data_IF_624704211865
#
_entry.id   IF_624704211865
#
_cell.length_a   1.000
_cell.length_b   1.000
_cell.length_c   1.000
_cell.angle_alpha   90.00
_cell.angle_beta   90.00
_cell.angle_gamma   90.00
#
_symmetry.space_group_name_H-M   'P 1'
#
loop_
_entity.id
_entity.type
_entity.pdbx_description
1 polymer ?
#
# COMPACT_ATOMS: atom_id res chain seq x y z
N UNK A 1 41.39 -51.43 -12.84
CA UNK A 1 41.31 -49.88 -13.41
C UNK A 1 40.16 -49.25 -13.87
N UNK A 2 38.91 -50.17 -14.46
CA UNK A 2 37.67 -49.59 -15.11
C UNK A 2 37.11 -48.47 -14.58
N UNK A 3 36.86 -48.56 -13.27
CA UNK A 3 36.31 -47.43 -12.16
C UNK A 3 37.30 -46.32 -12.16
N UNK A 4 38.63 -46.67 -12.28
CA UNK A 4 39.24 -44.89 -11.89
C UNK A 4 39.65 -44.64 -13.23
N UNK A 5 39.23 -44.93 -14.95
CA UNK A 5 39.59 -44.62 -15.66
C UNK A 5 38.23 -44.36 -16.42
N UNK A 6 37.07 -44.14 -15.52
CA UNK A 6 35.97 -44.16 -16.05
C UNK A 6 35.38 -42.75 -16.24
N UNK A 7 34.99 -41.85 -17.80
CA UNK A 7 34.72 -40.65 -17.76
C UNK A 7 33.48 -40.66 -17.62
N UNK A 8 32.66 -41.24 -17.16
CA UNK A 8 31.22 -40.72 -16.50
C UNK A 8 31.07 -40.38 -15.63
N UNK A 9 30.54 -38.72 -15.69
CA UNK A 9 30.41 -37.78 -14.20
C UNK A 9 29.28 -37.77 -13.92
N UNK A 10 28.01 -38.30 -14.13
CA UNK A 10 26.28 -38.24 -13.66
C UNK A 10 25.89 -36.78 -14.92
N UNK A 11 24.68 -37.31 -14.70
CA UNK A 11 24.01 -36.27 -15.96
C UNK A 11 23.19 -35.58 -15.00
N UNK A 12 22.56 -35.55 -13.47
CA UNK A 12 22.09 -34.93 -12.74
C UNK A 12 22.78 -35.07 -11.33
N UNK A 13 22.43 -34.74 -10.34
CA UNK A 13 23.49 -34.61 -8.82
C UNK A 13 22.73 -36.13 -8.26
N UNK A 14 21.48 -36.47 -8.36
CA UNK A 14 21.36 -37.59 -7.92
C UNK A 14 22.10 -38.85 -8.27
N UNK A 15 22.57 -38.59 -9.84
CA UNK A 15 23.17 -39.56 -10.31
C UNK A 15 24.52 -39.52 -10.10
N UNK A 16 25.49 -38.18 -9.97
CA UNK A 16 26.60 -38.18 -9.39
C UNK A 16 26.55 -38.74 -7.69
N UNK A 17 25.94 -38.13 -7.31
CA UNK A 17 25.92 -39.09 -5.55
C UNK A 17 26.11 -40.23 -5.49
N UNK A 18 24.89 -41.10 -6.28
CA UNK A 18 25.46 -42.44 -6.99
C UNK A 18 26.57 -43.15 -7.89
N UNK A 19 27.57 -42.19 -8.14
CA UNK A 19 28.81 -42.65 -8.64
C UNK A 19 29.82 -42.79 -7.40
N UNK A 20 29.67 -41.03 -6.40
CA UNK A 20 30.29 -40.78 -5.51
C UNK A 20 30.19 -42.02 -5.01
N UNK A 21 28.94 -42.26 -4.12
CA UNK A 21 29.03 -43.57 -3.20
C UNK A 21 29.37 -44.63 -3.94
N UNK A 22 29.38 -44.85 -5.13
CA UNK A 22 30.37 -46.09 -5.79
C UNK A 22 31.98 -46.25 -5.80
N UNK A 23 32.26 -45.34 -5.90
CA UNK A 23 33.50 -44.08 -6.00
C UNK A 23 34.11 -44.65 -4.34
N UNK A 24 33.27 -44.39 -3.42
CA UNK A 24 33.70 -44.55 -2.08
C UNK A 24 33.80 -45.82 -1.53
N UNK A 25 32.71 -46.57 -1.55
CA UNK A 25 33.28 -48.08 -1.85
C UNK A 25 34.59 -48.73 -2.53
N UNK A 26 34.83 -48.03 -3.76
CA UNK A 26 35.94 -48.58 -4.64
C UNK A 26 37.11 -47.85 -3.48
N UNK A 27 37.45 -46.92 -3.08
CA UNK A 27 38.56 -46.52 -2.45
C UNK A 27 38.90 -47.11 -1.15
N UNK A 28 37.45 -47.74 -0.73
CA UNK A 28 37.34 -48.23 0.79
C UNK A 28 38.14 -49.50 0.73
N UNK A 29 37.69 -50.23 -0.28
CA UNK A 29 38.48 -51.35 -0.84
C UNK A 29 40.08 -51.18 -0.97
N UNK A 30 40.62 -49.92 -2.10
CA UNK A 30 41.72 -49.53 -2.65
C UNK A 30 42.11 -49.06 -0.74
N UNK A 31 42.33 -48.89 -0.13
CA UNK A 31 42.84 -49.12 1.22
C UNK A 31 43.43 -49.78 1.98
N UNK A 32 41.67 -50.80 1.73
CA UNK A 32 42.30 -52.32 2.64
C UNK A 32 43.45 -52.83 1.53
N UNK A 33 43.90 -52.72 0.19
CA UNK A 33 44.99 -53.66 -0.29
C UNK A 33 46.55 -52.40 -0.47
N UNK A 34 46.39 -51.73 0.73
CA UNK A 34 47.62 -50.77 0.43
C UNK A 34 48.30 -52.16 1.62
N UNK A 35 47.85 -52.27 2.68
CA UNK A 35 48.61 -53.67 3.40
C UNK A 35 49.42 -54.55 3.15
N UNK A 36 48.41 -55.05 1.46
CA UNK A 36 48.86 -56.22 1.04
C UNK A 36 50.44 -55.84 0.07
N UNK A 37 50.28 -54.81 -0.36
CA UNK A 37 50.93 -54.36 -1.09
C UNK A 37 52.48 -53.89 -0.09
N UNK A 38 52.24 -53.08 1.15
CA UNK A 38 53.20 -53.34 2.12
C UNK A 38 54.24 -54.77 2.29
N UNK A 39 53.40 -55.97 2.13
CA UNK A 39 53.79 -57.02 2.71
C UNK A 39 54.56 -57.73 1.78
N UNK A 40 53.92 -57.60 0.15
CA UNK A 40 55.01 -58.26 -0.79
C UNK A 40 56.28 -57.20 -0.83
N UNK A 41 56.23 -55.78 -0.58
CA UNK A 41 57.46 -55.16 -0.86
C UNK A 41 58.30 -55.70 0.80
N UNK A 42 57.91 -55.86 1.43
CA UNK A 42 58.61 -56.71 2.77
C UNK A 42 58.73 -57.81 2.43
N UNK A 43 58.49 -58.97 1.50
CA UNK A 43 58.79 -60.03 0.97
C UNK A 43 60.26 -60.06 0.40
N UNK A 44 59.79 -59.22 -0.45
CA UNK A 44 60.72 -58.78 -1.57
C UNK A 44 62.52 -58.64 -0.74
N UNK A 45 61.66 -57.53 0.01
CA UNK A 45 63.22 -56.88 0.61
C UNK A 45 63.58 -57.98 1.36
N UNK A 46 63.21 -58.81 1.85
CA UNK A 46 63.58 -60.03 2.87
C UNK A 46 64.09 -61.71 1.71
N UNK A 47 64.23 -61.24 0.93
CA UNK A 47 64.60 -62.07 -0.60
C UNK A 47 65.75 -61.72 -0.97
N UNK A 48 65.75 -60.39 -0.86
CA UNK A 48 67.22 -59.49 -1.87
C UNK A 48 67.91 -59.85 -0.23
N UNK A 49 67.90 -59.17 0.64
CA UNK A 49 68.54 -59.28 1.85
C UNK A 49 69.45 -61.11 1.73
N UNK A 50 68.76 -61.86 1.54
CA UNK A 50 69.33 -63.51 1.59
C UNK A 50 69.77 -63.64 0.35
N UNK A 51 69.82 -62.76 -0.70
CA UNK A 51 70.88 -62.97 -1.64
C UNK A 51 70.10 -63.97 -2.41
N UNK A 52 68.92 -64.36 -2.81
CA UNK A 52 67.96 -64.95 -3.40
C UNK A 52 68.61 -64.95 -4.98
N UNK A 53 69.08 -66.37 -5.80
CA UNK A 53 69.36 -66.47 -7.10
C UNK A 53 68.56 -65.44 -8.00
N UNK A 54 67.29 -65.35 -8.21
CA UNK A 54 66.86 -64.15 -8.85
C UNK A 54 66.50 -62.80 -8.46
N UNK A 55 67.23 -62.59 -7.82
CA UNK A 55 67.75 -61.27 -6.60
C UNK A 55 66.74 -60.24 -8.22
N UNK A 56 67.29 -59.82 -9.25
CA UNK A 56 66.71 -59.11 -10.45
C UNK A 56 65.62 -58.93 -10.87
N UNK A 57 64.93 -60.08 -11.10
CA UNK A 57 63.98 -60.15 -11.28
C UNK A 57 62.88 -59.98 -9.93
N UNK A 58 63.15 -60.08 -9.17
CA UNK A 58 62.22 -59.66 -7.23
C UNK A 58 62.44 -58.47 -7.32
N UNK A 59 63.52 -57.54 -7.86
CA UNK A 59 63.50 -55.87 -7.36
C UNK A 59 62.51 -55.35 -9.31
N UNK A 60 62.81 -56.39 -9.87
CA UNK A 60 61.81 -55.63 -11.52
C UNK A 60 60.61 -55.69 -10.82
N UNK A 61 60.15 -56.86 -10.81
CA UNK A 61 58.65 -57.50 -9.59
C UNK A 61 58.07 -56.33 -9.38
N UNK A 62 58.77 -56.00 -7.82
CA UNK A 62 58.59 -55.01 -7.11
C UNK A 62 58.37 -53.80 -7.12
N UNK A 63 59.20 -53.13 -8.36
CA UNK A 63 59.26 -52.02 -8.72
C UNK A 63 58.06 -51.45 -9.86
N UNK A 64 57.83 -52.76 -10.63
CA UNK A 64 56.19 -53.05 -11.48
C UNK A 64 54.98 -52.84 -10.55
N UNK A 65 55.02 -53.78 -9.42
CA UNK A 65 54.16 -53.39 -8.42
C UNK A 65 53.77 -52.20 -7.56
N UNK A 66 54.73 -51.27 -7.72
CA UNK A 66 54.60 -50.37 -6.75
C UNK A 66 54.87 -49.24 -8.18
N UNK A 67 54.77 -48.92 -9.21
CA UNK A 67 54.46 -48.63 -10.44
C UNK A 67 53.00 -48.67 -10.73
N UNK A 68 52.68 -49.53 -10.67
CA UNK A 68 51.29 -50.01 -10.87
C UNK A 68 50.33 -49.18 -9.87
N UNK A 69 50.53 -49.76 -8.51
CA UNK A 69 49.94 -49.05 -7.14
C UNK A 69 50.05 -47.40 -7.28
N UNK A 70 51.31 -46.79 -7.29
CA UNK A 70 51.37 -45.31 -7.55
C UNK A 70 49.87 -44.82 -8.25
N UNK A 71 50.26 -45.44 -9.81
CA UNK A 71 49.33 -45.54 -10.60
C UNK A 71 48.13 -45.26 -10.51
N UNK A 72 47.82 -46.35 -9.83
CA UNK A 72 46.44 -46.41 -9.47
C UNK A 72 45.82 -45.44 -8.38
N UNK A 73 46.52 -45.33 -7.48
CA UNK A 73 46.32 -44.28 -6.56
C UNK A 73 46.41 -42.89 -6.96
N UNK A 74 46.99 -42.58 -7.88
CA UNK A 74 47.02 -41.53 -8.89
C UNK A 74 45.70 -41.21 -9.66
N UNK A 75 45.49 -42.28 -10.26
CA UNK A 75 43.91 -42.02 -11.34
C UNK A 75 43.14 -41.81 -10.31
N UNK A 76 42.70 -42.83 -9.06
CA UNK A 76 42.15 -42.66 -8.11
C UNK A 76 41.82 -41.33 -7.35
N UNK A 77 42.83 -40.37 -7.62
CA UNK A 77 42.66 -39.36 -6.95
C UNK A 77 42.05 -38.07 -7.74
N UNK A 78 42.42 -38.26 -9.14
CA UNK A 78 41.93 -37.29 -10.46
C UNK A 78 40.67 -37.91 -10.77
N UNK A 79 40.32 -39.15 -10.35
CA UNK A 79 38.80 -39.53 -11.24
C UNK A 79 38.13 -38.78 -9.26
N UNK A 80 38.64 -38.95 -7.89
CA UNK A 80 37.75 -38.08 -6.40
C UNK A 80 37.38 -37.03 -7.20
N UNK A 81 38.79 -36.20 -7.60
CA UNK A 81 38.57 -34.97 -7.78
C UNK A 81 37.49 -34.44 -9.19
N UNK A 82 37.66 -35.60 -9.91
CA UNK A 82 36.51 -34.89 -10.94
C UNK A 82 35.02 -34.87 -10.48
N UNK A 83 34.75 -36.02 -9.78
CA UNK A 83 33.34 -36.21 -9.34
C UNK A 83 33.08 -35.44 -8.35
N UNK A 84 34.03 -34.85 -6.98
CA UNK A 84 33.34 -33.92 -6.45
C UNK A 84 33.66 -32.45 -7.43
N UNK A 85 34.10 -32.19 -7.85
CA UNK A 85 33.90 -30.95 -8.76
C UNK A 85 32.80 -30.97 -10.04
N UNK A 86 31.85 -32.56 -10.68
CA UNK A 86 30.65 -32.43 -10.99
C UNK A 86 29.66 -32.28 -9.89
N UNK A 87 29.74 -32.89 -8.87
CA UNK A 87 28.95 -32.52 -7.95
C UNK A 87 28.46 -31.21 -7.61
N UNK A 88 29.59 -30.40 -7.15
CA UNK A 88 29.65 -28.94 -6.69
C UNK A 88 28.80 -28.15 -8.13
N UNK A 89 28.98 -28.61 -9.66
CA UNK A 89 28.05 -27.78 -10.25
C UNK A 89 26.92 -28.00 -10.45
N UNK A 90 26.75 -29.54 -10.32
CA UNK A 90 25.09 -29.87 -10.03
C UNK A 90 24.35 -29.68 -9.54
N UNK A 91 25.14 -29.29 -7.78
CA UNK A 91 23.99 -28.63 -6.88
C UNK A 91 24.42 -27.43 -7.29
N UNK A 92 24.85 -26.66 -7.64
CA UNK A 92 24.49 -25.10 -8.37
C UNK A 92 23.09 -25.05 -9.39
N UNK A 93 23.70 -25.65 -10.15
CA UNK A 93 22.79 -25.72 -11.24
C UNK A 93 21.46 -26.23 -10.37
N UNK A 94 20.96 -27.09 -9.87
CA UNK A 94 19.93 -27.33 -9.12
C UNK A 94 19.07 -26.08 -7.94
N UNK A 95 19.90 -25.86 -7.41
CA UNK A 95 20.26 -24.44 -5.99
C UNK A 95 19.25 -23.45 -7.48
N UNK A 96 20.39 -22.86 -8.74
CA UNK A 96 19.79 -21.82 -9.73
C UNK A 96 17.91 -21.93 -10.12
N UNK A 97 18.11 -23.59 -10.67
CA UNK A 97 16.82 -23.90 -11.44
C UNK A 97 15.49 -23.74 -10.22
N UNK A 98 15.79 -23.90 -8.85
CA UNK A 98 15.12 -24.23 -7.70
C UNK A 98 14.68 -22.61 -7.56
N UNK A 99 15.37 -21.51 -7.33
CA UNK A 99 15.55 -20.25 -7.33
C UNK A 99 15.18 -19.78 -9.09
N UNK A 100 14.91 -19.91 -9.78
CA UNK A 100 14.33 -19.98 -11.18
C UNK A 100 12.90 -19.77 -11.14
N UNK A 101 12.62 -20.92 -10.59
CA UNK A 101 11.49 -21.47 -10.67
C UNK A 101 10.58 -20.80 -9.44
N UNK A 102 11.08 -20.61 -8.26
CA UNK A 102 10.42 -19.93 -7.81
C UNK A 102 10.12 -18.46 -7.87
N UNK A 103 11.03 -17.54 -8.60
CA UNK A 103 10.64 -16.44 -9.45
C UNK A 103 9.65 -16.37 -10.62
N UNK A 104 9.77 -17.51 -11.73
CA UNK A 104 8.52 -17.49 -12.31
C UNK A 104 7.45 -17.79 -11.64
N UNK A 105 7.01 -18.48 -10.54
CA UNK A 105 5.67 -18.74 -9.56
C UNK A 105 5.63 -17.40 -9.25
N UNK A 106 6.27 -16.62 -8.59
CA UNK A 106 6.36 -14.98 -7.96
C UNK A 106 5.71 -14.52 -8.90
N UNK A 107 6.34 -14.65 -10.11
CA UNK A 107 6.09 -13.78 -11.26
C UNK A 107 4.48 -13.80 -12.25
N UNK A 108 3.91 -14.99 -12.23
CA UNK A 108 2.52 -15.42 -12.59
C UNK A 108 1.70 -14.86 -11.37
N UNK A 109 2.08 -14.62 -9.87
CA UNK A 109 1.29 -14.13 -9.07
C UNK A 109 0.68 -13.08 -9.59
N UNK A 110 2.16 -11.73 -9.74
CA UNK A 110 2.06 -10.28 -9.91
C UNK A 110 1.67 -10.23 -11.27
N UNK A 111 1.39 -11.14 -12.35
CA UNK A 111 0.87 -10.88 -13.80
C UNK A 111 -0.40 -10.10 -13.59
N UNK A 112 -1.54 -10.20 -12.40
CA UNK A 112 -2.26 -10.59 -12.59
C UNK A 112 -2.89 -8.85 -12.88
N UNK A 113 -4.11 -8.31 -13.84
CA UNK A 113 -4.62 -6.79 -13.99
C UNK A 113 -5.53 -6.42 -12.96
N UNK A 114 -5.31 -7.17 -11.51
CA UNK A 114 -6.16 -6.49 -10.94
C UNK A 114 -5.49 -5.48 -9.88
N UNK A 115 -6.15 -4.38 -9.80
CA UNK A 115 -5.71 -3.31 -9.29
C UNK A 115 -6.82 -2.70 -7.81
N UNK A 116 -7.88 -3.55 -7.99
CA UNK A 116 -8.73 -3.27 -7.07
C UNK A 116 -9.66 -2.36 -7.98
N UNK A 117 -11.04 -2.36 -7.19
CA UNK A 117 -12.29 -1.08 -7.48
C UNK A 117 -12.84 -0.63 -6.91
N UNK A 118 -12.03 -0.43 -5.41
CA UNK A 118 -12.32 0.49 -4.21
C UNK A 118 -11.33 0.71 -3.11
N UNK A 119 -11.23 1.39 -2.50
CA UNK A 119 -10.40 2.24 -1.54
C UNK A 119 -9.74 0.75 -0.74
N UNK A 120 -11.21 -0.20 0.35
CA UNK A 120 -10.66 -1.11 0.51
C UNK A 120 -9.94 -2.42 -0.09
N UNK A 121 -10.15 -2.39 -1.36
CA UNK A 121 -9.64 -3.69 -2.22
C UNK A 121 -8.31 -3.28 -2.69
N UNK A 122 -7.95 -2.12 -3.21
CA UNK A 122 -6.92 -1.51 -3.03
C UNK A 122 -5.79 -1.85 -1.96
N UNK A 123 -6.18 -1.51 -0.98
CA UNK A 123 -5.23 -1.23 0.33
C UNK A 123 -4.90 -2.55 0.67
N UNK A 124 -6.10 -3.84 0.17
CA UNK A 124 -5.68 -5.17 0.96
C UNK A 124 -4.61 -5.46 -0.13
N UNK A 125 -4.92 -5.38 -1.87
CA UNK A 125 -3.96 -5.36 -2.84
C UNK A 125 -2.51 -4.98 -2.22
N UNK A 126 -2.29 -3.87 -1.90
CA UNK A 126 -1.03 -3.26 -1.29
C UNK A 126 -0.37 -4.15 -0.45
N UNK A 127 -1.05 -4.17 0.78
CA UNK A 127 -0.68 -4.88 2.26
C UNK A 127 0.27 -6.36 1.30
N UNK A 128 -1.26 -6.76 0.10
CA UNK A 128 -0.31 -8.31 -0.19
C UNK A 128 0.69 -8.26 -1.02
N UNK A 129 1.03 -6.97 -1.76
CA UNK A 129 2.26 -6.42 -2.28
C UNK A 129 3.73 -6.14 -1.47
N UNK A 130 3.14 -5.55 -0.50
CA UNK A 130 4.55 -5.19 0.24
C UNK A 130 4.79 -6.61 1.29
N UNK A 131 3.94 -7.95 1.40
CA UNK A 131 4.44 -9.34 1.41
C UNK A 131 5.17 -9.77 0.71
N UNK A 132 5.15 -9.45 -0.76
CA UNK A 132 5.58 -9.69 -2.03
C UNK A 132 6.84 -9.02 -1.69
N UNK A 133 7.04 -7.74 -1.77
CA UNK A 133 8.45 -7.06 -1.41
C UNK A 133 9.34 -7.89 -0.42
N UNK A 134 8.34 -7.99 0.67
CA UNK A 134 9.53 -8.79 1.96
C UNK A 134 10.29 -10.37 1.62
N UNK A 135 9.34 -10.89 0.60
CA UNK A 135 9.79 -12.11 0.27
C UNK A 135 11.00 -11.60 -1.14
N UNK A 136 10.48 -10.88 -1.70
CA UNK A 136 12.07 -10.58 -2.45
C UNK A 136 13.33 -10.03 -2.68
N UNK A 137 13.08 -9.24 -1.09
CA UNK A 137 13.94 -8.54 -0.41
C UNK A 137 15.40 -9.93 0.06
N UNK A 138 14.13 -10.92 0.98
CA UNK A 138 15.22 -11.71 1.30
C UNK A 138 15.61 -13.20 -0.01
N UNK A 139 14.70 -12.89 -0.92
CA UNK A 139 15.62 -13.66 -2.51
C UNK A 139 17.05 -12.88 -3.04
N UNK A 140 16.78 -11.66 -3.06
CA UNK A 140 18.26 -10.79 -3.30
C UNK A 140 19.37 -11.07 -2.37
N UNK A 141 19.56 -11.58 -1.64
CA UNK A 141 20.86 -12.19 -0.91
C UNK A 141 20.63 -13.62 -1.39
N UNK A 142 20.35 -14.67 -1.35
CA UNK A 142 20.10 -15.86 -2.34
C UNK A 142 20.63 -15.57 -3.30
N UNK A 143 20.25 -14.41 -4.22
CA UNK A 143 20.84 -14.36 -5.39
C UNK A 143 22.18 -13.76 -5.83
N UNK A 144 22.51 -13.23 -4.94
CA UNK A 144 23.68 -12.96 -4.89
C UNK A 144 24.98 -13.88 -4.40
N UNK A 145 24.56 -14.67 -3.03
CA UNK A 145 24.99 -15.84 -3.25
C UNK A 145 25.74 -16.53 -4.36
N UNK A 146 24.69 -17.25 -5.01
CA UNK A 146 24.61 -18.05 -5.92
C UNK A 146 25.57 -17.37 -7.12
N UNK A 147 25.48 -16.09 -7.52
CA UNK A 147 26.45 -15.78 -8.25
C UNK A 147 27.97 -15.17 -7.59
N UNK A 148 27.99 -15.57 -6.31
CA UNK A 148 29.31 -15.50 -5.81
C UNK A 148 30.15 -17.13 -5.85
N UNK A 149 28.82 -17.82 -5.62
CA UNK A 149 29.15 -19.31 -5.87
C UNK A 149 29.47 -19.46 -7.07
N UNK A 150 28.94 -18.95 -8.67
CA UNK A 150 29.51 -18.54 -9.73
C UNK A 150 30.73 -18.95 -10.13
N UNK A 151 30.87 -17.35 -9.43
CA UNK A 151 32.16 -16.87 -9.69
C UNK A 151 34.14 -17.81 -9.33
N UNK A 152 32.93 -18.22 -8.04
CA UNK A 152 34.01 -18.96 -7.62
C UNK A 152 34.50 -20.43 -7.98
N UNK A 153 33.00 -21.50 -8.92
CA UNK A 153 32.87 -22.65 -9.42
C UNK A 153 33.75 -22.26 -10.72
N UNK A 154 33.71 -21.24 -11.53
CA UNK A 154 34.12 -20.55 -12.52
C UNK A 154 35.71 -20.99 -12.33
N UNK A 155 36.20 -20.25 -11.88
CA UNK A 155 37.47 -20.47 -11.03
C UNK A 155 38.07 -21.76 -10.81
N UNK A 156 37.52 -22.55 -9.72
CA UNK A 156 37.95 -24.12 -9.79
C UNK A 156 37.94 -25.26 -11.26
N UNK A 157 36.76 -24.85 -11.83
CA UNK A 157 36.23 -25.98 -12.75
C UNK A 157 36.01 -25.15 -14.32
N UNK A 158 37.70 -25.09 -14.74
CA UNK A 158 37.69 -23.73 -16.15
C UNK A 158 36.71 -25.02 -17.31
N UNK A 159 36.67 -25.89 -17.22
CA UNK A 159 36.11 -26.66 -18.40
C UNK A 159 34.61 -26.38 -18.34
N UNK A 160 33.27 -26.23 -17.56
CA UNK A 160 32.44 -26.22 -17.28
C UNK A 160 32.05 -24.42 -16.58
N UNK A 161 32.80 -23.31 -17.29
CA UNK A 161 33.08 -21.90 -16.38
C UNK A 161 32.03 -21.60 -17.28
N UNK A 162 32.08 -21.58 -18.68
CA UNK A 162 30.79 -21.16 -19.86
C UNK A 162 29.39 -22.01 -19.32
N UNK A 163 29.19 -22.78 -19.21
CA UNK A 163 27.63 -23.38 -18.69
C UNK A 163 27.31 -22.91 -17.50
N UNK A 164 28.62 -22.73 -16.68
CA UNK A 164 27.88 -21.59 -15.16
C UNK A 164 27.89 -20.74 -15.52
N UNK A 165 28.52 -19.88 -16.26
CA UNK A 165 28.15 -18.52 -16.97
C UNK A 165 26.91 -18.49 -17.00
N UNK A 166 26.73 -19.01 -18.20
CA UNK A 166 25.11 -19.03 -19.25
C UNK A 166 23.86 -19.28 -17.95
N UNK A 167 24.31 -20.38 -16.49
CA UNK A 167 23.23 -20.33 -15.77
C UNK A 167 23.20 -19.42 -14.72
N UNK A 168 24.13 -18.61 -14.83
CA UNK A 168 24.13 -17.26 -14.00
C UNK A 168 23.40 -16.44 -14.84
N UNK A 169 23.95 -16.48 -15.84
CA UNK A 169 23.05 -15.25 -16.73
C UNK A 169 21.40 -15.20 -16.63
N UNK A 170 21.03 -16.63 -16.93
CA UNK A 170 20.17 -16.97 -16.91
C UNK A 170 19.56 -16.63 -15.46
N UNK A 171 19.79 -16.98 -13.99
CA UNK A 171 19.50 -16.56 -12.89
C UNK A 171 19.45 -14.71 -12.98
N UNK A 172 20.34 -13.75 -13.22
CA UNK A 172 20.08 -12.44 -13.40
C UNK A 172 18.96 -12.32 -14.01
N UNK A 173 18.87 -12.46 -15.33
CA UNK A 173 17.94 -11.88 -16.51
C UNK A 173 16.16 -12.50 -15.31
N UNK A 174 16.04 -13.17 -15.06
CA UNK A 174 14.69 -13.79 -14.47
C UNK A 174 14.44 -12.70 -12.90
N UNK A 175 15.84 -12.32 -12.35
CA UNK A 175 16.02 -11.92 -11.45
C UNK A 175 15.75 -9.94 -12.06
N UNK A 176 15.95 -9.40 -12.69
CA UNK A 176 15.44 -8.52 -12.47
C UNK A 176 14.27 -8.14 -13.45
N UNK A 177 14.12 -9.01 -14.21
CA UNK A 177 12.48 -9.26 -14.99
C UNK A 177 11.36 -9.37 -13.18
N UNK A 178 11.93 -10.43 -12.52
CA UNK A 178 10.60 -9.97 -11.51
C UNK A 178 10.91 -8.61 -10.55
N UNK A 179 12.29 -7.67 -10.93
CA UNK A 179 11.97 -6.59 -10.06
C UNK A 179 10.79 -5.66 -10.68
N UNK A 180 11.72 -5.62 -12.04
CA UNK A 180 10.92 -4.79 -12.93
C UNK A 180 9.42 -4.54 -13.13
N UNK A 181 8.58 -6.41 -12.81
CA UNK A 181 6.90 -6.75 -12.65
C UNK A 181 6.83 -5.98 -11.44
N UNK A 182 7.59 -6.08 -10.60
CA UNK A 182 6.97 -5.83 -9.17
C UNK A 182 6.82 -4.43 -8.82
N UNK A 183 7.80 -3.51 -9.12
CA UNK A 183 7.99 -2.39 -9.18
C UNK A 183 6.80 -1.37 -10.14
N UNK A 184 6.86 -1.86 -11.22
CA UNK A 184 5.03 -1.61 -12.05
C UNK A 184 4.20 -2.12 -11.63
N UNK A 185 4.35 -2.82 -11.42
CA UNK A 185 3.07 -3.56 -10.44
C UNK A 185 2.65 -2.76 -9.01
N UNK A 186 3.46 -1.98 -8.18
CA UNK A 186 3.40 -1.25 -6.95
C UNK A 186 2.65 0.54 -7.61
N UNK A 187 3.57 0.45 -8.53
CA UNK A 187 3.23 1.52 -9.23
C UNK A 187 1.53 1.74 -10.06
N UNK A 188 1.23 1.03 -10.51
CA UNK A 188 -0.03 1.18 -11.03
C UNK A 188 -0.66 0.39 -9.58
N UNK A 189 -0.43 -0.17 -8.37
CA UNK A 189 -1.59 -0.05 -6.92
C UNK A 189 -1.36 1.25 -6.83
N UNK A 190 -0.57 1.90 -6.31
CA UNK A 190 -0.27 3.37 -5.80
C UNK A 190 -1.19 4.48 -6.86
N UNK A 191 -0.85 3.98 -8.13
CA UNK A 191 -2.04 5.29 -8.99
C UNK A 191 -3.47 4.81 -8.62
N UNK A 192 -3.93 3.36 -8.64
CA UNK A 192 -5.46 3.17 -8.32
C UNK A 192 -5.67 3.29 -6.69
N UNK A 193 -4.91 3.41 -5.86
CA UNK A 193 -5.01 4.13 -4.58
C UNK A 193 -5.21 5.59 -4.44
N UNK A 194 -4.14 5.97 -5.01
CA UNK A 194 -4.90 7.60 -5.12
C UNK A 194 -5.89 8.05 -6.06
N UNK A 195 -6.25 7.10 -6.72
CA UNK A 195 -7.76 7.35 -7.57
C UNK A 195 -9.08 7.10 -6.72
N UNK A 196 -9.09 5.95 -6.38
CA UNK A 196 -10.01 5.72 -5.53
C UNK A 196 -10.35 6.03 -4.23
N UNK A 197 -9.05 6.60 -3.87
CA UNK A 197 -8.93 7.47 -2.10
C UNK A 197 -9.89 8.92 -2.17
N UNK A 198 -9.66 9.61 -3.65
CA UNK A 198 -9.93 10.65 -4.29
C UNK A 198 -11.36 10.55 -4.76
N UNK A 199 -11.75 9.55 -5.15
CA UNK A 199 -13.09 8.88 -5.72
C UNK A 199 -14.17 9.19 -4.32
N UNK A 200 -13.43 8.19 -3.13
CA UNK A 200 -13.95 7.98 -2.11
C UNK A 200 -14.66 9.44 -1.30
N UNK A 201 -13.47 10.51 -1.12
CA UNK A 201 -14.15 11.71 -0.62
C UNK A 201 -14.50 12.53 -1.76
N UNK A 202 -14.70 12.46 -2.86
CA UNK A 202 -15.37 13.15 -3.83
C UNK A 202 -17.39 12.38 -3.30
N UNK A 203 -17.39 10.96 -3.29
CA UNK A 203 -18.74 10.56 -2.79
C UNK A 203 -19.54 10.97 -1.68
N UNK A 204 -17.96 10.98 -0.78
CA UNK A 204 -18.54 11.51 0.82
C UNK A 204 -19.05 12.73 0.96
N UNK A 205 -18.43 13.85 0.04
CA UNK A 205 -18.65 14.86 0.28
C UNK A 205 -19.62 15.22 -0.52
N UNK A 206 -19.99 14.64 -1.67
CA UNK A 206 -21.07 14.70 -2.57
C UNK A 206 -22.70 14.40 -1.92
N UNK A 207 -22.52 13.49 -1.30
CA UNK A 207 -23.58 13.12 0.03
C UNK A 207 -23.91 14.04 0.97
N UNK A 208 -22.78 14.46 1.69
CA UNK A 208 -23.05 15.24 2.61
C UNK A 208 -23.72 16.96 1.88
N UNK A 209 -22.95 17.28 0.93
CA UNK A 209 -23.36 18.02 0.23
C UNK A 209 -25.22 17.74 0.13
N UNK A 210 -24.96 17.18 -0.64
CA UNK A 210 -26.91 16.46 -0.60
C UNK A 210 -27.73 16.82 0.72
N UNK A 211 -27.37 15.95 1.65
CA UNK A 211 -27.83 16.46 3.23
C UNK A 211 -27.99 17.53 3.55
N UNK A 212 -26.99 18.53 3.45
CA UNK A 212 -26.95 19.93 3.43
C UNK A 212 -27.92 20.59 3.08
N UNK A 213 -27.52 20.74 2.04
CA UNK A 213 -28.82 21.54 1.05
C UNK A 213 -30.40 20.78 1.06
N UNK A 214 -30.57 19.55 1.84
CA UNK A 214 -31.93 19.32 1.91
C UNK A 214 -32.61 19.74 3.62
N UNK A 215 -31.49 19.60 4.57
CA UNK A 215 -31.45 20.36 5.74
C UNK A 215 -31.77 21.84 5.65
N UNK A 216 -30.74 22.73 5.11
CA UNK A 216 -31.19 24.04 4.57
C UNK A 216 -32.82 24.28 4.16
N UNK A 217 -33.42 23.37 3.08
CA UNK A 217 -34.48 23.48 2.43
C UNK A 217 -35.91 23.34 3.39
N UNK A 218 -35.39 22.42 4.37
CA UNK A 218 -36.19 21.68 5.06
C UNK A 218 -37.31 22.83 6.31
N UNK A 219 -36.82 23.85 6.39
CA UNK A 219 -37.67 24.54 7.20
C UNK A 219 -38.88 25.22 6.70
N UNK A 220 -40.09 25.66 7.30
CA UNK A 220 -41.02 26.57 6.69
C UNK A 220 -40.52 27.85 7.48
N UNK A 221 -40.66 29.29 6.83
CA UNK A 221 -40.82 30.90 7.82
C UNK A 221 -41.69 30.67 8.60
N UNK A 222 -41.32 31.17 9.43
CA UNK A 222 -41.93 31.44 11.03
C UNK A 222 -43.02 32.40 10.87
N UNK A 223 -43.79 31.99 12.21
CA UNK A 223 -45.21 33.02 12.06
C UNK A 223 -44.90 34.04 13.30
N UNK A 224 -44.07 34.43 13.74
CA UNK A 224 -43.52 35.33 15.15
C UNK A 224 -42.05 35.17 15.42
N UNK A 225 -41.72 36.32 15.50
CA UNK A 225 -40.47 36.85 15.84
C UNK A 225 -39.44 35.89 16.66
N UNK A 226 -40.04 34.86 17.77
CA UNK A 226 -39.23 33.86 18.34
C UNK A 226 -38.80 32.73 17.83
N UNK A 227 -39.83 32.25 16.62
CA UNK A 227 -39.84 31.39 15.63
C UNK A 227 -38.42 31.91 14.57
N UNK A 228 -38.28 32.97 14.06
CA UNK A 228 -37.42 33.73 13.50
C UNK A 228 -36.31 33.84 13.57
N UNK A 229 -36.05 33.84 15.30
CA UNK A 229 -34.52 34.16 15.71
C UNK A 229 -34.25 32.79 15.90
N UNK A 230 -34.77 31.73 16.22
CA UNK A 230 -34.75 30.17 16.83
C UNK A 230 -34.10 30.06 14.61
N UNK A 231 -34.92 30.01 13.59
CA UNK A 231 -34.22 29.70 12.38
C UNK A 231 -33.05 30.49 11.92
N UNK A 232 -32.79 31.52 12.15
CA UNK A 232 -31.84 32.38 12.05
C UNK A 232 -30.47 31.97 13.30
N UNK A 233 -30.63 31.39 13.99
CA UNK A 233 -29.81 30.76 14.95
C UNK A 233 -29.18 29.49 14.43
N UNK A 234 -29.97 28.79 14.00
CA UNK A 234 -30.09 27.43 13.65
C UNK A 234 -29.15 27.18 11.57
N UNK A 235 -29.75 28.43 11.10
CA UNK A 235 -29.15 28.67 10.23
C UNK A 235 -27.78 29.07 10.23
N UNK A 236 -26.52 29.94 11.43
CA UNK A 236 -25.84 30.02 11.38
C UNK A 236 -25.04 28.83 11.79
N UNK A 237 -25.90 27.92 12.47
CA UNK A 237 -24.99 26.44 12.77
C UNK A 237 -24.69 25.93 11.77
N UNK A 238 -25.52 25.64 10.95
CA UNK A 238 -25.25 25.04 9.36
C UNK A 238 -24.46 25.59 8.80
N UNK A 239 -23.90 27.07 8.84
CA UNK A 239 -22.87 27.66 8.45
C UNK A 239 -21.69 27.45 9.02
N UNK A 240 -21.51 26.71 10.40
CA UNK A 240 -20.14 26.62 11.37
C UNK A 240 -19.98 24.76 10.28
N UNK A 241 -20.90 24.44 10.11
CA UNK A 241 -21.17 23.18 9.86
C UNK A 241 -20.39 22.75 8.08
N UNK A 242 -20.58 23.35 7.37
CA UNK A 242 -19.99 24.26 6.16
C UNK A 242 -18.73 24.38 5.93
N UNK A 243 -18.36 25.24 6.87
CA UNK A 243 -16.70 26.04 7.05
C UNK A 243 -15.98 25.06 8.00
N UNK A 244 -16.32 24.10 8.43
CA UNK A 244 -15.67 23.05 8.65
C UNK A 244 -15.39 21.73 7.95
N UNK A 245 -15.99 21.87 6.66
CA UNK A 245 -15.90 20.84 5.79
C UNK A 245 -15.00 21.50 4.84
N UNK A 246 -14.43 22.59 4.73
CA UNK A 246 -13.60 23.58 4.10
C UNK A 246 -12.87 23.04 3.73
N UNK A 247 -11.87 22.44 4.35
CA UNK A 247 -10.48 21.25 4.74
C UNK A 247 -10.74 20.59 3.49
N UNK A 248 -12.06 19.67 3.64
CA UNK A 248 -12.17 18.41 3.14
C UNK A 248 -12.24 18.45 1.72
N UNK A 249 -13.12 19.88 1.66
CA UNK A 249 -13.30 19.74 -0.19
C UNK A 249 -11.69 20.59 -0.91
N UNK A 250 -10.56 21.55 0.23
CA UNK A 250 -9.45 21.36 -0.43
C UNK A 250 -8.50 20.66 -0.34
N UNK A 251 -8.50 19.28 0.35
CA UNK A 251 -8.10 18.30 0.35
C UNK A 251 -8.52 17.36 -0.79
N UNK A 252 -9.65 17.36 -1.32
CA UNK A 252 -10.24 16.37 -2.42
C UNK A 252 -10.19 17.22 -3.59
N UNK A 253 -9.71 18.45 -3.94
CA UNK A 253 -8.95 19.20 -5.01
C UNK A 253 -8.04 19.42 -5.59
N UNK A 254 -6.92 19.32 -4.27
CA UNK A 254 -5.61 18.87 -3.98
C UNK A 254 -5.25 18.02 -4.85
N UNK A 255 -6.02 16.78 -4.30
CA UNK A 255 -5.80 15.65 -5.02
C UNK A 255 -6.21 14.95 -6.22
N UNK A 256 -7.19 15.59 -6.15
CA UNK A 256 -7.83 15.63 -7.77
C UNK A 256 -6.67 16.05 -8.69
N UNK A 257 -6.37 17.55 -8.53
CA UNK A 257 -5.50 18.11 -9.03
C UNK A 257 -3.58 17.82 -9.25
N UNK A 258 -3.45 16.94 -7.92
CA UNK A 258 -2.10 16.05 -8.24
C UNK A 258 -2.65 14.98 -8.68
N UNK A 259 -3.71 14.16 -9.55
CA UNK A 259 -3.46 13.35 -10.33
C UNK A 259 -3.71 13.64 -11.40
N UNK A 260 -4.35 14.78 -12.01
CA UNK A 260 -3.59 15.51 -13.19
C UNK A 260 -2.47 15.95 -13.31
N UNK A 261 -2.35 16.48 -13.02
CA UNK A 261 -0.56 17.12 -12.61
C UNK A 261 0.18 15.64 -13.24
N UNK A 262 -0.33 14.96 -12.45
CA UNK A 262 0.57 13.34 -12.42
C UNK A 262 0.43 12.63 -14.16
N UNK A 263 -0.67 13.42 -14.57
CA UNK A 263 -0.84 12.24 -16.39
C UNK A 263 -1.97 11.40 -15.85
N UNK A 264 -2.47 11.33 -15.06
CA UNK A 264 -2.68 10.17 -14.36
C UNK A 264 -3.79 9.19 -15.72
N UNK A 265 -4.13 8.26 -15.47
CA UNK A 265 -4.76 7.08 -16.57
C UNK A 265 -6.22 7.25 -16.61
N UNK A 266 -6.68 8.01 -15.53
CA UNK A 266 -8.30 7.94 -15.23
C UNK A 266 -8.42 9.44 -15.28
N UNK A 267 -7.70 10.90 -15.73
CA UNK A 267 -7.32 12.05 -15.57
C UNK A 267 -8.95 12.45 -16.36
N UNK A 268 -9.45 12.15 -17.22
CA UNK A 268 -10.59 12.96 -17.96
C UNK A 268 -11.61 12.56 -16.68
N UNK A 269 -12.00 11.54 -16.02
CA UNK A 269 -12.82 10.97 -14.75
C UNK A 269 -12.77 11.92 -13.64
N UNK A 270 -11.58 12.10 -13.55
CA UNK A 270 -10.94 12.81 -12.43
C UNK A 270 -11.14 14.61 -12.58
N UNK A 271 -10.88 15.01 -13.95
CA UNK A 271 -11.48 16.17 -14.11
C UNK A 271 -12.58 16.77 -14.41
N UNK A 272 -13.59 15.38 -14.41
CA UNK A 272 -15.21 15.47 -14.31
C UNK A 272 -16.02 15.68 -13.30
N UNK A 273 -15.07 14.76 -12.19
CA UNK A 273 -15.42 14.81 -10.57
C UNK A 273 -15.17 15.68 -10.24
N UNK A 274 -13.85 16.64 -9.99
CA UNK A 274 -13.33 17.60 -9.66
C UNK A 274 -14.87 18.96 -10.37
N UNK A 275 -15.01 19.48 -11.43
CA UNK A 275 -16.00 19.91 -11.94
C UNK A 275 -17.47 20.32 -11.17
N UNK A 276 -17.53 18.24 -11.10
CA UNK A 276 -19.11 18.53 -10.58
C UNK A 276 -19.00 18.86 -8.60
N UNK A 277 -17.96 18.61 -7.90
CA UNK A 277 -17.60 18.88 -6.78
C UNK A 277 -17.31 20.14 -6.28
N UNK A 278 -17.25 20.94 -7.20
CA UNK A 278 -16.59 22.27 -7.56
C UNK A 278 -18.55 22.94 -7.72
N UNK A 279 -18.84 22.93 -8.77
CA UNK A 279 -20.07 23.38 -8.75
C UNK A 279 -21.34 23.33 -7.89
N UNK A 280 -21.23 22.00 -7.05
CA UNK A 280 -22.28 21.34 -5.62
C UNK A 280 -22.05 22.22 -4.85
N UNK A 281 -20.25 22.59 -4.36
CA UNK A 281 -19.84 23.71 -3.10
C UNK A 281 -20.56 24.64 -3.43
N UNK A 282 -20.52 25.30 -4.78
CA UNK A 282 -21.27 26.62 -5.14
C UNK A 282 -22.34 26.52 -4.89
N UNK A 283 -22.98 25.96 -5.28
CA UNK A 283 -24.34 25.56 -5.29
C UNK A 283 -24.87 25.56 -3.82
N UNK A 284 -24.47 24.92 -2.73
CA UNK A 284 -24.52 24.95 -1.70
C UNK A 284 -24.18 26.47 -0.82
N UNK A 285 -23.46 27.20 -1.28
CA UNK A 285 -23.22 28.66 -0.81
C UNK A 285 -24.16 29.51 -1.19
N UNK A 286 -24.40 29.34 -2.53
CA UNK A 286 -25.40 30.09 -3.20
C UNK A 286 -26.80 29.96 -2.54
N UNK A 287 -27.27 28.38 -2.43
CA UNK A 287 -28.95 28.22 -1.56
C UNK A 287 -28.38 29.10 -0.11
N UNK A 288 -27.23 28.61 0.58
CA UNK A 288 -27.53 28.87 2.27
C UNK A 288 -27.79 30.67 2.00
N UNK A 289 -26.75 31.07 1.19
CA UNK A 289 -26.72 32.81 1.31
C UNK A 289 -28.39 33.17 0.90
N UNK A 290 -29.24 32.54 -0.58
CA UNK A 290 -30.40 32.93 -0.26
C UNK A 290 -31.42 32.43 0.90
N UNK A 291 -31.03 31.52 1.32
CA UNK A 291 -31.95 31.05 2.20
C UNK A 291 -31.54 32.10 4.05
N UNK A 292 -30.82 32.72 4.10
CA UNK A 292 -30.36 33.64 5.41
C UNK A 292 -31.02 35.19 4.92
N UNK A 293 -31.14 35.47 3.63
CA UNK A 293 -32.01 36.46 3.05
C UNK A 293 -33.51 36.29 3.30
N UNK A 294 -33.77 35.50 3.10
CA UNK A 294 -35.31 34.96 3.34
C UNK A 294 -35.89 34.73 4.49
N UNK A 295 -34.72 34.21 5.89
CA UNK A 295 -35.28 34.40 7.07
C UNK A 295 -34.68 36.16 7.76
N UNK A 296 -33.89 36.88 7.53
CA UNK A 296 -33.73 37.99 7.66
C UNK A 296 -35.07 38.60 6.95
N UNK A 297 -35.64 38.56 6.42
CA UNK A 297 -36.48 39.30 5.91
C UNK A 297 -37.94 38.26 6.50
N UNK A 298 -38.06 37.47 6.83
CA UNK A 298 -38.79 36.59 7.71
C UNK A 298 -38.79 37.48 9.35
N UNK A 299 -37.80 37.80 9.51
CA UNK A 299 -37.71 38.75 11.10
C UNK A 299 -38.17 39.58 10.62
N UNK A 300 -37.72 40.30 9.54
CA UNK A 300 -38.06 42.14 9.46
C UNK A 300 -39.60 41.91 9.57
N UNK A 301 -40.39 41.48 8.91
CA UNK A 301 -41.97 41.18 8.52
C UNK A 301 -42.31 40.68 9.82
N UNK A 302 -41.92 39.31 10.77
CA UNK A 302 -42.40 39.07 12.34
C UNK A 302 -42.36 40.54 13.20
N UNK A 303 -40.97 40.90 13.26
CA UNK A 303 -40.84 42.90 14.12
C UNK A 303 -42.04 43.67 13.20
N UNK A 304 -41.96 43.89 12.50
CA UNK A 304 -43.54 44.60 11.78
C UNK A 304 -44.48 44.86 12.23
N UNK A 305 -44.72 43.10 12.17
CA UNK A 305 -46.21 42.66 12.43
C UNK A 305 -46.46 42.87 14.42
N UNK A 306 -45.79 42.71 14.71
CA UNK A 306 -45.21 42.28 16.40
C UNK A 306 -45.76 44.26 16.61
N UNK A 307 -45.43 45.04 16.00
CA UNK A 307 -45.22 46.40 16.48
C UNK A 307 -45.92 47.00 15.90
N UNK A 308 -46.66 46.79 15.00
CA UNK A 308 -48.16 47.02 14.56
C UNK A 308 -49.03 46.39 15.59
N UNK A 309 -49.50 45.62 15.88
CA UNK A 309 -50.10 45.04 17.31
C UNK A 309 -50.08 45.92 18.15
N UNK A 310 -48.68 45.76 18.71
CA UNK A 310 -48.39 46.65 19.68
C UNK A 310 -48.88 48.14 19.60
N UNK A 311 -49.07 48.73 18.73
CA UNK A 311 -49.44 50.68 18.37
C UNK A 311 -51.00 49.97 18.36
N UNK A 312 -51.31 48.83 17.58
CA UNK A 312 -52.95 48.77 17.56
C UNK A 312 -53.76 48.45 18.78
N UNK A 313 -52.87 47.77 19.86
CA UNK A 313 -53.45 47.67 21.06
C UNK A 313 -53.18 49.03 21.69
N UNK A 314 -52.04 49.63 21.50
CA UNK A 314 -52.03 51.46 22.95
C UNK A 314 -52.73 51.79 22.14
N UNK A 315 -53.67 52.29 20.66
CA UNK A 315 -54.33 52.83 20.16
C UNK A 315 -56.17 52.77 20.65
N UNK A 316 -56.41 51.30 20.69
CA UNK A 316 -57.85 50.68 21.38
C UNK A 316 -57.56 51.13 21.86
N UNK A 317 -56.25 51.44 23.25
CA UNK A 317 -56.93 51.87 24.51
C UNK A 317 -57.17 52.90 25.23
N UNK A 318 -56.51 53.97 23.74
CA UNK A 318 -56.45 55.38 24.11
C UNK A 318 -58.13 55.81 23.56
N UNK A 319 -58.15 54.91 22.72
CA UNK A 319 -60.02 55.47 22.33
C UNK A 319 -61.19 55.34 23.18
N UNK A 320 -60.76 54.28 23.72
CA UNK A 320 -61.41 53.32 24.97
C UNK A 320 -61.41 54.24 26.20
N UNK A 321 -60.53 54.89 26.50
CA UNK A 321 -59.94 56.19 27.23
C UNK A 321 -61.39 57.35 26.97
N UNK A 322 -61.20 57.58 25.53
CA UNK A 322 -61.69 58.54 25.13
C UNK A 322 -63.20 58.82 25.21
N UNK A 323 -63.80 57.37 24.72
CA UNK A 323 -65.21 57.20 24.61
C UNK A 323 -65.76 57.10 26.29
N UNK A 324 -65.12 57.42 27.44
CA UNK A 324 -65.38 57.35 28.41
C UNK A 324 -66.48 58.94 29.09
N UNK A 325 -67.30 58.93 29.15
CA UNK A 325 -68.28 60.20 29.58
C UNK A 325 -68.84 60.10 30.66
N UNK A 326 -67.72 59.98 31.71
CA UNK A 326 -67.79 59.86 32.89
C UNK A 326 -67.35 61.57 32.79
N UNK A 327 -68.21 62.14 33.71
CA UNK A 327 -67.40 63.91 33.70
C UNK A 327 -67.38 64.34 35.64
N UNK A 328 -67.50 63.08 36.15
CA UNK A 328 -67.40 63.75 37.55
C UNK A 328 -68.24 63.91 37.98
N UNK A 329 -68.90 63.83 39.73
CA UNK A 329 -69.81 64.25 40.48
C UNK A 329 -69.11 65.02 41.15
N UNK A 330 -68.22 65.48 41.19
CA UNK A 330 -67.79 66.24 42.72
C UNK A 330 -66.11 67.34 41.92
N UNK A 331 -65.91 68.55 42.53
CA UNK A 331 -64.53 68.94 42.03
C UNK A 331 -63.69 68.21 42.10
N UNK A 332 -63.39 67.71 42.98
CA UNK A 332 -61.97 66.76 43.51
C UNK A 332 -62.07 65.66 42.23
N UNK A 333 -63.10 64.96 41.23
CA UNK A 333 -63.29 64.11 40.76
C UNK A 333 -63.15 64.54 39.24
N UNK A 334 -63.09 65.91 39.29
CA UNK A 334 -63.75 66.66 37.66
C UNK A 334 -61.46 66.99 37.23
N UNK A 335 -61.12 67.58 38.38
CA UNK A 335 -59.69 67.84 38.42
C UNK A 335 -59.02 67.38 38.25
N UNK A 336 -59.25 65.62 38.95
CA UNK A 336 -58.43 64.13 38.32
C UNK A 336 -59.11 63.26 37.31
N UNK A 337 -59.88 64.04 36.52
CA UNK A 337 -60.25 64.07 35.56
C UNK A 337 -59.41 64.56 34.18
N UNK A 338 -59.33 66.41 34.65
CA UNK A 338 -58.55 67.06 33.98
C UNK A 338 -57.18 66.13 33.75
N UNK A 339 -56.34 66.13 35.20
CA UNK A 339 -55.18 65.89 35.21
C UNK A 339 -55.07 64.23 34.32
N UNK A 340 -55.92 63.25 34.41
CA UNK A 340 -55.81 62.60 33.35
C UNK A 340 -55.49 62.40 32.45
N UNK A 341 -56.59 63.47 31.69
CA UNK A 341 -56.34 63.96 30.65
C UNK A 341 -55.02 64.81 29.64
N UNK A 342 -54.51 65.49 30.95
CA UNK A 342 -53.13 66.07 30.62
C UNK A 342 -51.95 64.70 30.58
N UNK A 343 -52.37 63.89 31.39
CA UNK A 343 -51.29 62.81 31.13
C UNK A 343 -51.71 62.15 29.81
N UNK A 344 -53.02 61.87 29.88
CA UNK A 344 -52.88 61.35 28.35
C UNK A 344 -52.67 62.21 27.03
N UNK A 345 -52.36 63.34 26.86
CA UNK A 345 -52.26 64.45 25.90
C UNK A 345 -49.93 64.15 26.22
N UNK A 346 -49.71 63.90 26.80
CA UNK A 346 -48.17 63.49 27.52
C UNK A 346 -48.00 62.83 26.62
N UNK A 347 -48.25 61.04 27.19
CA UNK A 347 -48.24 60.48 26.46
C UNK A 347 -48.62 60.18 24.96
N UNK A 348 -49.19 60.96 24.46
CA UNK A 348 -50.02 60.72 22.73
C UNK A 348 -48.30 61.51 22.28
N UNK A 349 -48.54 62.40 22.58
CA UNK A 349 -47.52 63.35 22.14
C UNK A 349 -45.46 62.22 22.18
N UNK A 350 -45.78 61.80 23.54
CA UNK A 350 -44.08 60.71 23.67
C UNK A 350 -44.52 59.73 22.37
N UNK A 351 -45.92 59.22 21.79
CA UNK A 351 -45.82 58.36 21.05
C UNK A 351 -45.80 58.52 19.60
N UNK A 352 -46.31 60.22 19.47
CA UNK A 352 -46.02 60.12 17.73
C UNK A 352 -44.94 60.58 17.72
N UNK A 353 -43.64 60.68 18.54
CA UNK A 353 -42.58 60.80 18.18
C UNK A 353 -41.71 59.75 17.83
N UNK A 354 -42.75 58.44 18.31
CA UNK A 354 -42.10 57.16 17.73
C UNK A 354 -42.41 56.40 16.17
N UNK A 355 -43.76 57.10 16.39
CA UNK A 355 -44.59 56.48 14.92
C UNK A 355 -43.66 57.60 13.83
N UNK A 356 -43.25 58.29 13.64
CA UNK A 356 -42.85 59.24 13.01
C UNK A 356 -41.36 59.09 12.31
#
# INVERSE_FOLDING_TARGET
>A
EAIVTSEELGQDLEHVEVLQKKFEEFQTDLAAHEERVNEVNQFAGKLIQETHPEEELIKSKQDEVNASWQRLKGLALQRQGKLFGAAEVQRFNRDVDETISWIKEKGQLMASDDFGRDLASVQALLRKHEGLERDLAALEDKVKALCAEADRLQQSHPINASQIQVKREELIANWEQIRTLAAERHARLNDSYRLQRFLADFRDLTSWVTEMKALINADELANDVAGAEALLDRHQEHKGEIDAHEDSFKSADESGQALLSAGHYASDEVKEKLTILSDERSALLELWELRRQQYEQCMDLQLFYRDTEQVDNWMSKQEAFLLNEDLGDSLDSVEALLKKHEDFEKSLSAQEEKIT
#
